data_IF_731418996665
#
_entry.id   IF_731418996665
#
_cell.length_a   1.000
_cell.length_b   1.000
_cell.length_c   1.000
_cell.angle_alpha   90.00
_cell.angle_beta   90.00
_cell.angle_gamma   90.00
#
_symmetry.space_group_name_H-M   'P 1'
#
loop_
_entity.id
_entity.type
_entity.pdbx_description
1 polymer ?
#
# COMPACT_ATOMS: atom_id res chain seq x y z
N UNK A 1 3.21 10.29 -11.67
CA UNK A 1 2.96 10.56 -10.13
C UNK A 1 4.01 10.40 -9.85
N UNK A 2 4.14 11.60 -9.52
CA UNK A 2 5.29 12.45 -8.49
C UNK A 2 5.35 11.46 -7.22
N UNK A 3 6.94 11.70 -6.29
CA UNK A 3 7.25 11.19 -5.35
C UNK A 3 6.66 11.36 -4.47
N UNK A 4 6.09 12.77 -4.22
CA UNK A 4 5.42 13.04 -2.80
C UNK A 4 4.05 12.77 -3.02
N UNK A 5 3.13 12.95 -4.31
CA UNK A 5 1.67 12.13 -4.46
C UNK A 5 2.05 10.71 -3.76
N UNK A 6 2.83 10.17 -4.04
CA UNK A 6 3.46 8.39 -4.32
C UNK A 6 2.81 8.20 -2.60
N UNK A 7 3.27 9.21 -1.57
CA UNK A 7 4.22 9.19 -0.29
C UNK A 7 2.56 9.44 0.64
N UNK A 8 2.03 10.24 -0.35
CA UNK A 8 1.05 10.94 0.72
C UNK A 8 -0.12 10.18 0.20
N UNK A 9 -0.31 9.16 -0.98
CA UNK A 9 -1.51 8.09 -0.88
C UNK A 9 -0.91 7.09 0.32
N UNK A 10 0.42 6.54 0.82
CA UNK A 10 0.91 5.68 1.14
C UNK A 10 0.10 5.94 2.77
N UNK A 11 0.17 7.28 3.19
CA UNK A 11 -0.27 8.09 3.94
C UNK A 11 -2.26 8.04 4.41
N UNK A 12 -2.31 8.33 3.01
CA UNK A 12 -3.71 8.09 2.99
C UNK A 12 -4.76 7.06 2.90
N UNK A 13 -3.91 5.94 2.35
CA UNK A 13 -4.28 4.33 2.35
C UNK A 13 -3.75 3.60 3.82
N UNK A 14 -3.19 4.68 4.46
CA UNK A 14 -2.73 4.02 5.90
C UNK A 14 -3.99 4.35 7.08
N UNK A 15 -5.00 4.76 6.78
CA UNK A 15 -6.32 4.68 7.41
C UNK A 15 -6.28 2.73 7.15
N UNK A 16 -6.14 1.89 8.40
CA UNK A 16 -5.90 2.29 9.61
C UNK A 16 -5.12 1.04 10.35
N UNK A 17 -3.87 1.03 10.57
CA UNK A 17 -2.91 -0.29 11.30
C UNK A 17 -2.20 -1.18 9.91
N UNK A 18 -1.77 -0.76 8.81
CA UNK A 18 -1.04 -1.96 8.27
C UNK A 18 0.63 -1.66 8.69
N UNK A 19 1.42 -2.47 9.12
CA UNK A 19 2.37 -2.50 9.47
C UNK A 19 3.46 -3.01 8.06
N UNK A 20 3.24 -2.42 6.83
CA UNK A 20 4.44 -2.76 5.66
C UNK A 20 5.80 -2.78 6.17
N UNK A 21 6.34 -3.78 5.58
CA UNK A 21 7.60 -3.41 6.38
C UNK A 21 8.40 -2.86 5.12
N UNK A 22 9.46 -1.98 5.80
CA UNK A 22 10.57 -1.09 5.23
C UNK A 22 10.62 -1.32 3.45
N UNK A 23 11.28 -2.58 3.47
CA UNK A 23 10.86 -3.26 1.87
C UNK A 23 9.92 -3.07 1.24
N UNK A 24 9.34 -3.41 1.72
CA UNK A 24 7.61 -3.72 0.41
C UNK A 24 7.78 -2.16 0.57
N UNK A 25 7.62 -1.03 1.23
CA UNK A 25 7.28 0.07 1.26
C UNK A 25 8.10 0.70 0.18
N UNK A 26 9.54 0.54 0.16
CA UNK A 26 10.70 0.77 -0.99
C UNK A 26 10.40 -0.04 -2.04
N UNK A 27 9.85 -1.09 -2.14
CA UNK A 27 9.34 -1.41 -3.61
C UNK A 27 8.42 -1.28 -4.29
N UNK A 28 7.25 -0.54 -3.31
CA UNK A 28 6.15 0.36 -4.05
C UNK A 28 6.15 1.88 -4.62
N UNK A 29 6.90 1.92 -3.97
CA UNK A 29 7.73 3.28 -3.85
C UNK A 29 8.54 3.46 -5.67
N UNK A 30 9.22 2.34 -5.95
CA UNK A 30 10.15 2.32 -6.99
C UNK A 30 9.19 1.67 -8.14
N UNK A 31 7.83 1.28 -8.14
CA UNK A 31 6.80 1.28 -8.96
C UNK A 31 6.18 2.67 -9.75
N UNK A 32 6.27 2.30 -11.10
CA UNK A 32 5.38 3.20 -12.19
C UNK A 32 4.50 3.87 -11.63
N UNK A 33 3.79 5.01 -11.37
CA UNK A 33 2.40 5.43 -10.87
C UNK A 33 1.33 4.75 -11.39
N UNK A 34 0.91 4.00 -11.83
CA UNK A 34 0.14 3.21 -12.44
C UNK A 34 0.22 1.81 -11.44
N UNK A 35 1.00 1.24 -11.94
CA UNK A 35 1.63 -0.01 -10.86
C UNK A 35 1.65 0.10 -9.66
N UNK A 36 2.19 1.41 -9.12
CA UNK A 36 1.86 1.45 -7.52
C UNK A 36 0.66 1.39 -7.26
N UNK A 37 -0.46 2.35 -7.65
CA UNK A 37 -2.47 2.05 -7.06
C UNK A 37 -2.29 0.79 -7.28
N UNK A 38 -2.27 0.12 -8.44
CA UNK A 38 -3.00 -1.77 -8.82
C UNK A 38 -1.87 -2.06 -7.12
N UNK A 39 -0.30 -2.38 -6.79
CA UNK A 39 0.01 -2.99 -6.03
C UNK A 39 -0.35 -2.38 -4.46
N UNK A 40 -0.43 -1.25 -4.64
CA UNK A 40 -0.85 -0.61 -2.75
C UNK A 40 -2.64 -1.50 -2.80
N UNK A 41 -3.37 -1.13 -3.62
CA UNK A 41 -4.88 -1.95 -3.50
C UNK A 41 -4.78 -2.98 -3.38
N UNK A 42 -4.09 -3.73 -4.28
CA UNK A 42 -4.15 -5.04 -3.63
C UNK A 42 -3.53 -5.80 -2.60
N UNK A 43 -2.62 -5.19 -1.87
CA UNK A 43 -1.91 -4.84 -0.47
C UNK A 43 -3.02 -4.96 0.21
N UNK A 44 -4.01 -3.64 -0.06
CA UNK A 44 -4.95 -3.07 1.27
C UNK A 44 -5.97 -4.48 1.48
N UNK A 45 -5.96 -5.16 0.10
CA UNK A 45 -7.39 -5.93 -0.12
C UNK A 45 -6.70 -7.38 0.95
N UNK A 46 -5.49 -7.88 0.32
CA UNK A 46 -4.58 -9.11 0.67
C UNK A 46 -4.55 -8.77 2.62
N UNK A 47 -4.75 -7.68 3.00
CA UNK A 47 -4.91 -7.57 4.56
C UNK A 47 -6.14 -7.65 5.38
N UNK A 48 -6.72 -7.17 4.49
CA UNK A 48 -8.27 -6.74 4.81
C UNK A 48 -8.89 -8.59 5.03
N UNK A 49 -8.43 -9.33 4.38
CA UNK A 49 -8.64 -10.89 3.92
C UNK A 49 -8.04 -11.24 5.10
N UNK A 50 -6.95 -11.09 5.49
CA UNK A 50 -6.02 -11.69 6.41
C UNK A 50 -6.24 -11.57 7.87
N UNK A 51 -6.50 -10.25 8.49
CA UNK A 51 -6.88 -9.47 9.52
C UNK A 51 -8.61 -9.37 9.92
N UNK A 52 -9.31 -9.59 9.08
CA UNK A 52 -11.01 -9.52 9.25
C UNK A 52 -11.50 -10.90 8.55
N UNK A 53 -11.25 -11.60 7.28
CA UNK A 53 -11.55 -12.47 7.01
C UNK A 53 -11.39 -13.93 7.77
N UNK A 54 -10.72 -14.38 8.90
CA UNK A 54 -11.00 -15.48 9.74
C UNK A 54 -12.64 -15.16 10.26
N UNK A 55 -13.03 -16.26 9.58
CA UNK A 55 -14.16 -16.92 10.33
C UNK A 55 -14.25 -17.44 11.73
#
# INVERSE_FOLDING_TARGET
MDGFLKLDKLLDLQVANYPLRMSEKVRLMALPGDEFLVELDRLSVEYHESRYGGF
#
